data_IF_875260868357
#
_entry.id   IF_875260868357
#
_cell.length_a   1.000
_cell.length_b   1.000
_cell.length_c   1.000
_cell.angle_alpha   90.00
_cell.angle_beta   90.00
_cell.angle_gamma   90.00
#
_symmetry.space_group_name_H-M   'P 1'
#
loop_
_entity.id
_entity.type
_entity.pdbx_description
1 polymer ?
#
# COMPACT_ATOMS: atom_id res chain seq x y z
N UNK A 1 12.53 -21.57 22.75
CA UNK A 1 12.72 -20.15 22.42
C UNK A 1 11.99 -19.73 21.19
N UNK A 2 11.39 -18.32 21.51
CA UNK A 2 10.87 -18.06 20.64
C UNK A 2 11.76 -16.86 19.57
N UNK A 3 12.35 -17.66 18.62
CA UNK A 3 13.03 -16.75 17.64
C UNK A 3 12.43 -15.05 17.10
N UNK A 4 13.75 -14.39 16.91
CA UNK A 4 12.87 -12.82 16.67
C UNK A 4 12.78 -13.05 15.38
N UNK A 5 11.98 -11.88 14.51
CA UNK A 5 12.03 -12.04 13.27
C UNK A 5 13.16 -11.49 12.25
N UNK A 6 14.46 -11.99 11.28
CA UNK A 6 14.98 -11.90 10.98
C UNK A 6 15.25 -10.09 10.09
N UNK A 7 14.25 -9.57 9.82
CA UNK A 7 13.87 -8.04 9.84
C UNK A 7 14.11 -6.95 10.55
N UNK A 8 14.26 -7.67 12.46
CA UNK A 8 14.69 -7.01 13.38
C UNK A 8 13.11 -6.14 13.60
N UNK A 9 12.32 -6.43 13.06
CA UNK A 9 10.74 -5.46 13.12
C UNK A 9 10.39 -5.81 14.45
N UNK A 10 11.03 -6.54 15.66
CA UNK A 10 10.12 -6.63 17.09
C UNK A 10 9.23 -7.62 17.32
N UNK A 11 8.80 -8.22 16.31
CA UNK A 11 8.02 -9.63 16.31
C UNK A 11 8.84 -10.74 16.01
N UNK A 12 7.78 -11.66 17.19
CA UNK A 12 8.51 -12.99 16.95
C UNK A 12 8.50 -13.79 15.55
N UNK A 13 9.25 -14.56 14.96
CA UNK A 13 9.31 -15.15 14.05
C UNK A 13 8.23 -16.27 13.97
N UNK A 14 7.64 -16.93 12.90
CA UNK A 14 6.39 -17.73 12.87
C UNK A 14 7.37 -19.03 12.75
N UNK A 15 6.33 -20.14 13.84
CA UNK A 15 7.36 -20.83 14.07
C UNK A 15 7.70 -22.54 12.94
N UNK A 16 8.55 -22.73 12.70
CA UNK A 16 9.71 -23.07 11.78
C UNK A 16 9.67 -22.59 10.58
N UNK A 17 9.81 -21.02 11.07
CA UNK A 17 10.62 -19.74 9.49
C UNK A 17 11.40 -19.08 10.76
N UNK A 18 11.91 -18.32 9.72
CA UNK A 18 12.83 -17.50 10.37
C UNK A 18 12.08 -15.68 9.99
N UNK A 19 10.93 -15.74 9.40
CA UNK A 19 9.96 -14.22 9.13
C UNK A 19 9.20 -14.44 9.89
N UNK A 20 8.78 -13.38 10.65
CA UNK A 20 7.16 -12.97 10.94
C UNK A 20 6.46 -12.61 9.83
N UNK A 21 4.66 -12.75 10.24
CA UNK A 21 3.73 -13.06 9.04
C UNK A 21 3.85 -11.47 8.24
N UNK A 22 3.91 -10.77 8.92
CA UNK A 22 4.25 -9.05 7.99
C UNK A 22 4.81 -9.06 7.28
N UNK A 23 6.25 -9.51 7.67
CA UNK A 23 7.59 -9.23 6.94
C UNK A 23 7.62 -10.07 6.02
N UNK A 24 7.02 -11.37 5.94
CA UNK A 24 6.49 -11.93 5.22
C UNK A 24 5.96 -11.89 3.44
N UNK A 25 4.98 -11.31 4.52
CA UNK A 25 3.64 -10.58 3.66
C UNK A 25 4.23 -9.24 2.44
N UNK A 26 4.77 -8.65 3.25
CA UNK A 26 5.80 -6.88 2.41
C UNK A 26 6.54 -7.90 2.10
N UNK A 27 7.47 -9.09 1.85
CA UNK A 27 8.54 -9.42 0.72
C UNK A 27 7.48 -9.81 -0.29
N UNK A 28 6.29 -11.26 0.23
CA UNK A 28 5.58 -11.33 -1.05
C UNK A 28 5.38 -10.35 -2.26
N UNK A 29 4.64 -8.88 -1.37
CA UNK A 29 3.88 -7.77 -2.30
C UNK A 29 5.26 -7.26 -2.76
N UNK A 30 6.32 -6.87 -2.25
CA UNK A 30 7.35 -6.65 -3.19
C UNK A 30 7.83 -7.57 -4.40
N UNK A 31 8.00 -9.08 -4.43
CA UNK A 31 7.48 -9.64 -5.34
C UNK A 31 6.36 -9.41 -6.83
N UNK A 32 5.40 -9.48 -6.26
CA UNK A 32 4.10 -9.39 -6.53
C UNK A 32 4.06 -8.33 -6.68
N UNK A 33 4.49 -6.76 -6.90
CA UNK A 33 4.02 -5.77 -6.58
C UNK A 33 3.37 -5.47 -7.84
N UNK A 34 1.93 -5.06 -8.54
CA UNK A 34 0.99 -4.38 -9.47
C UNK A 34 2.08 -3.41 -10.52
N UNK A 35 2.58 -3.91 -11.92
CA UNK A 35 3.20 -3.08 -12.89
C UNK A 35 2.22 -2.38 -13.09
N UNK A 36 1.02 -2.61 -13.45
CA UNK A 36 0.31 -1.97 -14.21
C UNK A 36 -1.24 -1.68 -13.40
N UNK A 37 -2.19 -0.73 -14.05
CA UNK A 37 -3.41 -0.70 -13.65
C UNK A 37 -4.38 -1.92 -13.72
N UNK A 38 -4.43 -2.88 -15.02
CA UNK A 38 -5.19 -4.12 -14.90
C UNK A 38 -4.97 -5.05 -14.05
N UNK A 39 -3.35 -4.88 -13.25
CA UNK A 39 -2.76 -5.79 -12.35
C UNK A 39 -3.01 -5.65 -10.94
N UNK A 40 -3.80 -4.30 -10.60
CA UNK A 40 -4.47 -3.89 -8.73
C UNK A 40 -6.02 -3.96 -9.16
N UNK A 41 -5.85 -4.80 -7.89
CA UNK A 41 -7.27 -5.01 -7.38
C UNK A 41 -8.03 -4.91 -5.89
N UNK A 42 -9.10 -4.85 -5.44
CA UNK A 42 -9.18 -4.58 -4.35
C UNK A 42 -8.52 -5.09 -3.08
N UNK A 43 -8.14 -6.25 -3.11
CA UNK A 43 -7.11 -6.55 -2.40
C UNK A 43 -5.76 -5.48 -1.84
N UNK A 44 -5.34 -5.58 -2.81
CA UNK A 44 -4.08 -3.98 -3.04
C UNK A 44 -4.32 -3.25 -1.78
N UNK A 45 -5.91 -2.45 -2.34
CA UNK A 45 -6.08 -1.44 -1.61
C UNK A 45 -6.27 -1.51 -0.30
N UNK A 46 -6.95 -3.07 0.29
CA UNK A 46 -6.70 -3.25 2.06
C UNK A 46 -5.85 -3.45 2.45
N UNK A 47 -4.95 -4.24 1.84
CA UNK A 47 -3.55 -4.61 1.99
C UNK A 47 -2.91 -3.07 2.66
N UNK A 48 -2.90 -2.30 1.65
CA UNK A 48 -2.25 -1.06 1.71
C UNK A 48 -2.50 -0.22 3.24
N UNK A 49 -4.04 -0.49 2.87
CA UNK A 49 -4.55 0.58 4.60
C UNK A 49 -4.31 -0.33 5.69
N UNK A 50 -4.57 -1.33 5.63
CA UNK A 50 -4.34 -2.41 6.88
C UNK A 50 -3.01 -2.57 7.28
N UNK A 51 -2.13 -2.37 6.43
CA UNK A 51 -0.23 -2.49 6.84
C UNK A 51 -0.15 -1.28 6.24
N UNK A 52 0.20 0.10 6.42
CA UNK A 52 0.23 1.21 6.19
C UNK A 52 2.34 1.06 6.11
N UNK A 53 2.40 1.30 4.85
CA UNK A 53 3.89 1.46 3.92
C UNK A 53 4.26 2.72 4.65
N UNK A 54 5.54 2.86 5.02
CA UNK A 54 6.25 4.28 4.74
C UNK A 54 5.64 4.88 3.49
N UNK A 55 5.22 6.23 3.74
CA UNK A 55 5.04 6.83 1.81
C UNK A 55 5.78 6.88 1.45
N UNK A 56 6.88 7.03 1.66
CA UNK A 56 8.22 6.99 0.94
C UNK A 56 8.33 5.41 -0.05
N UNK A 57 8.01 4.78 -0.04
CA UNK A 57 7.58 3.06 -0.24
C UNK A 57 6.57 3.13 -1.71
N UNK A 58 5.92 3.86 -1.81
CA UNK A 58 4.59 3.31 -2.69
C UNK A 58 4.87 4.55 -4.24
N UNK A 59 4.63 3.45 -4.91
CA UNK A 59 4.76 3.88 -6.42
C UNK A 59 3.67 5.10 -6.81
N UNK A 60 3.72 5.78 -7.77
CA UNK A 60 2.91 6.49 -8.40
C UNK A 60 1.54 5.84 -8.58
N UNK A 61 1.62 4.91 -9.54
CA UNK A 61 0.38 4.31 -9.56
C UNK A 61 0.01 3.15 -8.70
N UNK A 62 0.43 3.17 -6.95
CA UNK A 62 0.19 2.56 -6.50
C UNK A 62 -0.60 3.09 -5.51
N UNK A 63 -0.30 5.26 -5.27
CA UNK A 63 -0.83 6.36 -4.71
C UNK A 63 -1.85 6.31 -5.52
N UNK A 64 -2.49 6.89 -6.65
CA UNK A 64 -2.81 6.59 -7.56
C UNK A 64 -4.56 5.96 -7.16
N UNK A 65 -3.71 4.35 -7.53
CA UNK A 65 -5.05 3.67 -6.97
C UNK A 65 -5.46 3.22 -5.74
N UNK A 66 -4.80 3.58 -4.81
CA UNK A 66 -5.31 3.37 -3.49
C UNK A 66 -6.04 4.53 -3.08
N UNK A 67 -5.95 5.95 -3.71
CA UNK A 67 -6.20 7.00 -3.42
C UNK A 67 -7.71 6.55 -4.23
N UNK A 68 -8.07 6.28 -5.32
CA UNK A 68 -9.35 5.85 -5.85
C UNK A 68 -9.97 3.93 -5.48
N UNK A 69 -9.20 3.36 -4.77
CA UNK A 69 -10.28 2.58 -4.23
C UNK A 69 -11.06 3.15 -2.49
N UNK A 70 -10.24 4.33 -1.90
CA UNK A 70 -10.74 4.93 -1.17
C UNK A 70 -11.52 5.93 -0.80
N UNK A 71 -11.14 6.72 -2.61
CA UNK A 71 -12.55 7.38 -2.62
C UNK A 71 -13.97 7.21 -2.54
N UNK A 72 -14.72 7.75 -1.82
CA UNK A 72 -16.09 7.72 -1.73
C UNK A 72 -15.98 7.14 -0.24
N UNK A 73 -14.89 6.41 0.46
CA UNK A 73 -14.95 5.72 1.58
C UNK A 73 -14.28 6.43 2.68
N UNK A 74 -13.64 7.79 2.37
CA UNK A 74 -12.60 8.30 3.04
C UNK A 74 -12.78 9.84 2.24
N UNK A 75 -12.69 11.02 3.06
CA UNK A 75 -12.54 11.58 2.44
C UNK A 75 -11.42 12.12 2.28
N UNK A 76 -11.12 13.14 1.31
CA UNK A 76 -9.38 13.61 0.44
C UNK A 76 -8.70 13.69 0.68
N UNK A 77 -8.54 14.49 2.45
CA UNK A 77 -7.57 15.08 3.41
C UNK A 77 -6.81 13.29 3.63
N UNK A 78 -8.28 12.56 4.50
CA UNK A 78 -7.98 11.66 4.84
C UNK A 78 -7.00 10.58 4.01
N UNK A 79 -7.34 10.40 2.88
CA UNK A 79 -7.16 9.87 1.66
C UNK A 79 -5.21 10.34 1.09
N UNK A 80 -5.43 11.41 1.33
CA UNK A 80 -3.83 12.75 0.70
C UNK A 80 -3.43 11.75 1.52
N UNK A 81 -3.33 11.88 3.31
CA UNK A 81 -1.82 11.50 4.96
C UNK A 81 -1.99 9.90 4.18
N UNK A 82 -2.70 8.93 4.02
CA UNK A 82 -2.76 7.24 3.94
C UNK A 82 -1.62 7.05 2.63
N UNK A 83 -1.68 7.95 1.54
CA UNK A 83 -1.36 8.02 0.10
C UNK A 83 0.46 8.74 0.41
N UNK A 84 -0.17 9.58 1.24
CA UNK A 84 1.44 10.83 1.20
C UNK A 84 1.40 11.80 0.01
N UNK A 85 0.19 12.54 -0.41
CA UNK A 85 0.05 13.48 -1.58
C UNK A 85 -0.66 14.60 -0.31
N UNK A 86 -0.62 16.09 -1.54
CA UNK A 86 -1.46 16.76 -0.97
C UNK A 86 -3.31 16.50 -0.97
N UNK A 87 -4.32 16.98 -0.77
CA UNK A 87 -5.23 16.75 -0.50
C UNK A 87 -5.74 17.68 -2.23
N UNK A 88 -5.23 18.41 -2.55
CA UNK A 88 -5.13 18.73 -4.30
C UNK A 88 -4.95 17.76 -4.72
N UNK A 89 -3.95 17.11 -4.97
CA UNK A 89 -3.39 16.06 -5.78
C UNK A 89 -4.64 14.75 -5.78
N UNK A 90 -5.42 14.63 -4.63
CA UNK A 90 -6.05 13.81 -4.67
C UNK A 90 -7.23 14.19 -5.60
N UNK A 91 -7.57 15.41 -5.54
CA UNK A 91 -9.08 15.91 -6.20
C UNK A 91 -8.37 16.22 -7.53
N UNK A 92 -7.57 16.43 -8.29
CA UNK A 92 -6.94 16.66 -9.16
C UNK A 92 -7.26 14.92 -10.20
N UNK A 93 -6.50 14.04 -9.36
CA UNK A 93 -6.55 12.77 -9.84
C UNK A 93 -8.08 11.84 -9.71
N UNK A 94 -8.84 12.63 -9.17
CA UNK A 94 -10.25 12.10 -9.22
C UNK A 94 -10.96 12.95 -11.13
N UNK A 95 -11.01 14.29 -10.70
CA UNK A 95 -11.25 14.81 -12.44
C UNK A 95 -10.26 14.22 -13.37
N UNK A 96 -9.31 13.93 -13.25
CA UNK A 96 -8.27 13.28 -14.69
C UNK A 96 -8.64 12.28 -15.29
N UNK A 97 -9.64 11.41 -14.23
CA UNK A 97 -9.75 9.90 -14.35
C UNK A 97 -9.37 9.19 -13.89
N UNK A 98 -8.28 9.09 -13.08
CA UNK A 98 -7.64 8.08 -12.18
C UNK A 98 -6.57 7.49 -13.39
N UNK A 99 -7.00 6.55 -13.96
CA UNK A 99 -5.82 6.27 -14.86
C UNK A 99 -5.02 6.98 -15.84
N UNK A 100 -5.57 7.98 -16.11
CA UNK A 100 -4.48 9.08 -16.67
C UNK A 100 -3.32 9.70 -16.05
N UNK A 101 -3.90 9.41 -14.58
CA UNK A 101 -2.70 10.24 -13.34
C UNK A 101 -2.14 9.07 -13.20
N UNK A 102 -2.04 7.96 -13.65
CA UNK A 102 -0.82 7.02 -13.35
C UNK A 102 -0.01 6.46 -13.87
N UNK A 103 -0.75 6.81 -15.53
CA UNK A 103 0.46 7.38 -16.50
C UNK A 103 1.70 8.16 -16.20
#
# INVERSE_FOLDING_TARGET
MNRTCRHNCGRPARPGRYVCNPCRGRQWRERHRPSSWQDFDETDVELIVSDPRPVEGLTRLERVMVARGLHGRLPGEEIARVVGVTPRTVWRWAAEGWKQAAA
#
